data_IF_438622329292
#
_entry.id   IF_438622329292
#
_cell.length_a   1.000
_cell.length_b   1.000
_cell.length_c   1.000
_cell.angle_alpha   90.00
_cell.angle_beta   90.00
_cell.angle_gamma   90.00
#
_symmetry.space_group_name_H-M   'P 1'
#
loop_
_entity.id
_entity.type
_entity.pdbx_description
1 polymer ?
#
# COMPACT_ATOMS: atom_id res chain seq x y z
N UNK A 1 33.61 8.94 23.84
CA UNK A 1 32.79 8.86 21.92
C UNK A 1 31.15 8.99 22.59
N UNK A 2 30.82 9.89 22.00
CA UNK A 2 28.98 10.09 22.62
C UNK A 2 28.53 8.50 22.03
N UNK A 3 27.38 7.96 22.74
CA UNK A 3 26.50 7.19 22.40
C UNK A 3 25.61 7.32 21.47
N UNK A 4 25.42 8.75 20.87
CA UNK A 4 24.34 9.14 20.30
C UNK A 4 24.60 9.96 18.91
N UNK A 5 26.00 10.03 18.98
CA UNK A 5 26.72 10.30 17.47
C UNK A 5 27.12 8.67 16.78
N UNK A 6 27.43 7.99 17.74
CA UNK A 6 27.51 6.56 17.41
C UNK A 6 26.32 5.72 16.71
N UNK A 7 25.30 6.08 17.29
CA UNK A 7 23.55 5.77 16.98
C UNK A 7 23.52 5.87 15.74
N UNK A 8 23.27 7.38 15.88
CA UNK A 8 23.21 8.28 14.30
C UNK A 8 23.87 7.74 13.41
N UNK A 9 25.24 7.39 13.07
CA UNK A 9 25.78 6.98 12.26
C UNK A 9 25.94 5.61 11.72
N UNK A 10 25.27 4.56 13.04
CA UNK A 10 25.17 3.09 12.37
C UNK A 10 23.39 3.27 11.95
N UNK A 11 22.57 3.91 12.59
CA UNK A 11 20.77 4.17 11.14
C UNK A 11 21.64 4.58 10.52
N UNK A 12 21.92 5.90 10.07
CA UNK A 12 22.45 6.27 8.53
C UNK A 12 22.81 5.22 7.69
N UNK A 13 23.46 4.01 8.22
CA UNK A 13 24.56 3.34 7.27
C UNK A 13 23.15 2.19 7.39
N UNK A 14 22.92 2.00 8.27
CA UNK A 14 21.39 0.79 7.67
C UNK A 14 20.61 1.90 7.15
N UNK A 15 20.20 2.52 7.01
CA UNK A 15 18.98 3.16 6.53
C UNK A 15 19.47 3.12 4.65
N UNK A 16 20.65 3.89 4.45
CA UNK A 16 21.50 3.01 3.13
C UNK A 16 21.79 1.60 3.00
N UNK A 17 21.83 1.26 3.45
CA UNK A 17 21.65 -0.56 3.05
C UNK A 17 19.77 -1.11 2.84
N UNK A 18 19.38 -0.40 4.03
CA UNK A 18 17.74 -0.33 3.52
C UNK A 18 16.91 -0.04 2.54
N UNK A 19 17.41 0.41 1.39
CA UNK A 19 17.04 1.55 0.41
C UNK A 19 15.99 0.61 -0.45
N UNK A 20 14.63 0.52 -0.82
CA UNK A 20 13.92 -0.31 -1.70
C UNK A 20 13.64 0.59 -2.81
N UNK A 21 13.31 0.62 -3.75
CA UNK A 21 12.96 1.20 -5.32
C UNK A 21 11.48 1.21 -4.93
N UNK A 22 11.08 2.03 -5.02
CA UNK A 22 9.55 2.88 -4.93
C UNK A 22 9.09 3.44 -6.23
N UNK A 23 7.70 3.18 -6.16
CA UNK A 23 7.22 3.61 -7.43
C UNK A 23 5.77 5.31 -6.87
N UNK A 24 6.57 6.05 -6.93
CA UNK A 24 5.20 7.38 -6.61
C UNK A 24 4.40 7.51 -7.59
N UNK A 25 3.30 6.99 -6.97
CA UNK A 25 1.71 7.07 -7.70
C UNK A 25 1.15 8.55 -7.38
N UNK A 26 1.33 9.56 -8.28
CA UNK A 26 0.66 10.92 -8.44
C UNK A 26 -0.84 10.68 -8.34
N UNK A 27 -1.53 11.15 -8.32
CA UNK A 27 -3.07 11.81 -8.79
C UNK A 27 -2.63 13.07 -9.91
N UNK A 28 -3.55 12.55 -10.82
CA UNK A 28 -2.74 13.51 -11.91
C UNK A 28 -4.33 13.16 -12.95
N UNK A 29 -4.94 14.54 -13.14
CA UNK A 29 -5.79 14.60 -14.51
C UNK A 29 -5.24 13.94 -15.69
N UNK A 30 -4.31 13.78 -15.62
CA UNK A 30 -3.82 13.29 -16.88
C UNK A 30 -2.54 11.90 -16.93
N UNK A 31 -3.85 11.03 -15.83
CA UNK A 31 -3.04 10.06 -15.12
C UNK A 31 -4.09 9.26 -15.85
N UNK A 32 -3.51 7.36 -16.09
CA UNK A 32 -4.86 6.72 -16.68
C UNK A 32 -5.82 5.98 -15.65
N UNK A 33 -6.92 5.65 -16.55
CA UNK A 33 -7.99 4.94 -15.91
C UNK A 33 -7.82 3.54 -15.12
N UNK A 34 -6.63 3.19 -15.50
CA UNK A 34 -6.17 1.53 -15.20
C UNK A 34 -5.54 1.47 -13.99
N UNK A 35 -4.96 2.64 -13.67
CA UNK A 35 -4.02 2.61 -12.32
C UNK A 35 -4.78 4.11 -11.88
N UNK A 36 -5.40 3.63 -10.79
CA UNK A 36 -6.48 4.49 -10.00
C UNK A 36 -6.49 4.28 -8.76
N UNK A 37 -6.95 5.65 -7.54
CA UNK A 37 -7.58 5.56 -6.89
C UNK A 37 -9.13 5.14 -6.62
N UNK A 38 -9.89 4.61 -5.89
CA UNK A 38 -11.48 4.86 -5.84
C UNK A 38 -12.19 4.86 -7.19
N UNK A 39 -13.54 5.10 -7.61
CA UNK A 39 -14.01 4.24 -8.90
C UNK A 39 -14.98 3.17 -8.89
N UNK A 40 -15.52 3.20 -9.89
CA UNK A 40 -15.93 2.31 -10.88
C UNK A 40 -14.77 0.54 -10.67
N UNK A 41 -15.79 -0.22 -9.82
CA UNK A 41 -14.62 -1.87 -9.93
C UNK A 41 -14.55 -1.93 -11.27
N UNK A 42 -13.13 -2.22 -11.55
CA UNK A 42 -12.72 -3.19 -12.99
C UNK A 42 -12.97 -4.34 -12.69
N UNK A 43 -14.23 -5.19 -13.31
CA UNK A 43 -14.84 -6.30 -13.17
C UNK A 43 -15.50 -6.11 -12.27
N UNK A 44 -16.02 -7.52 -11.69
CA UNK A 44 -17.15 -7.64 -10.35
C UNK A 44 -16.12 -7.28 -9.27
N UNK A 45 -17.18 -6.80 -8.36
CA UNK A 45 -16.63 -6.38 -6.84
C UNK A 45 -16.83 -7.57 -6.07
N UNK A 46 -15.73 -7.93 -5.22
CA UNK A 46 -15.97 -9.03 -4.53
C UNK A 46 -17.33 -8.61 -3.55
N UNK A 47 -17.93 -9.98 -3.04
CA UNK A 47 -18.69 -9.63 -1.49
C UNK A 47 -18.41 -9.21 -0.25
N UNK A 48 -18.41 -8.35 0.74
CA UNK A 48 -17.71 -8.34 1.86
C UNK A 48 -18.68 -9.72 2.92
N UNK A 49 -18.80 -9.77 4.10
CA UNK A 49 -19.18 -10.79 4.70
C UNK A 49 -20.76 -10.80 5.30
N UNK A 50 -21.18 -9.27 4.71
CA UNK A 50 -22.79 -9.24 5.19
C UNK A 50 -23.03 -9.33 3.59
N UNK A 51 -22.21 -9.72 2.53
CA UNK A 51 -22.89 -10.20 0.89
C UNK A 51 -23.33 -8.69 0.14
N UNK A 52 -22.50 -7.75 0.66
CA UNK A 52 -22.40 -6.18 -0.13
C UNK A 52 -21.16 -5.88 -0.73
N UNK A 53 -21.54 -5.58 -2.32
CA UNK A 53 -20.41 -5.58 -2.76
C UNK A 53 -19.08 -4.48 -2.01
N UNK A 54 -17.96 -4.96 -2.13
CA UNK A 54 -17.08 -4.21 -1.62
C UNK A 54 -16.32 -2.65 -2.53
N UNK A 55 -16.28 -1.96 -2.24
CA UNK A 55 -15.62 -0.83 -2.94
C UNK A 55 -14.02 -0.68 -2.74
N UNK A 56 -13.80 -0.19 -4.34
CA UNK A 56 -12.20 -0.95 -5.08
C UNK A 56 -11.47 0.79 -4.15
N UNK A 57 -10.02 0.15 -3.34
CA UNK A 57 -9.23 0.83 -3.13
C UNK A 57 -8.54 1.62 -4.07
N UNK A 58 -8.33 0.62 -4.91
CA UNK A 58 -6.63 0.87 -5.78
C UNK A 58 -7.30 0.06 -6.64
N UNK A 59 -6.81 0.30 -8.07
CA UNK A 59 -6.10 0.07 -9.28
C UNK A 59 -4.74 0.36 -9.78
N UNK A 60 -4.08 -1.30 -9.87
CA UNK A 60 -2.63 -0.89 -10.46
C UNK A 60 -2.12 -1.49 -11.53
N UNK A 61 -2.17 -0.88 -13.02
CA UNK A 61 -2.01 -1.50 -14.01
C UNK A 61 -0.15 -1.57 -14.19
N UNK A 62 0.41 -3.05 -13.74
CA UNK A 62 1.76 -2.98 -13.81
C UNK A 62 2.40 -2.58 -15.14
N UNK A 63 1.96 -2.95 -16.16
CA UNK A 63 2.52 -2.40 -17.49
C UNK A 63 2.75 -0.33 -17.65
N UNK A 64 1.80 0.11 -16.73
CA UNK A 64 1.74 1.90 -16.87
C UNK A 64 2.93 1.99 -15.66
N UNK A 65 3.29 1.27 -14.89
CA UNK A 65 4.32 1.47 -14.01
C UNK A 65 6.39 0.96 -14.73
N UNK A 66 7.28 2.08 -13.75
CA UNK A 66 8.54 1.47 -13.85
C UNK A 66 8.66 0.18 -13.76
N UNK A 67 9.71 -0.93 -13.82
CA UNK A 67 9.95 -1.72 -13.52
C UNK A 67 10.34 -1.87 -12.19
N UNK A 68 9.26 -2.68 -11.22
CA UNK A 68 9.95 -3.07 -9.89
C UNK A 68 10.43 -4.28 -9.06
N UNK A 69 11.83 -4.60 -8.58
CA UNK A 69 12.29 -5.81 -8.66
C UNK A 69 11.09 -6.19 -7.61
N UNK A 70 10.96 -7.52 -8.24
CA UNK A 70 10.13 -8.65 -7.32
C UNK A 70 8.53 -8.37 -7.38
N UNK A 71 8.33 -7.66 -8.06
CA UNK A 71 6.75 -7.58 -8.58
C UNK A 71 6.48 -7.74 -10.13
N UNK A 72 5.17 -8.19 -10.79
CA UNK A 72 5.15 -8.56 -12.30
C UNK A 72 5.54 -7.13 -12.70
N UNK A 73 5.54 -7.32 -14.15
CA UNK A 73 6.22 -6.49 -15.28
C UNK A 73 4.11 -5.90 -15.53
N UNK A 74 3.34 -7.21 -15.73
CA UNK A 74 2.11 -6.67 -16.69
C UNK A 74 1.18 -7.38 -15.76
N UNK A 75 -0.57 -7.16 -16.07
CA UNK A 75 -0.78 -7.66 -14.98
C UNK A 75 -1.92 -6.68 -14.11
N UNK A 76 -3.13 -6.75 -13.66
CA UNK A 76 -3.67 -5.37 -13.15
C UNK A 76 -3.98 -6.03 -11.63
N UNK A 77 -3.29 -5.39 -10.68
CA UNK A 77 -3.53 -5.42 -8.86
C UNK A 77 -4.60 -4.60 -8.47
N UNK A 78 -5.66 -5.18 -7.81
CA UNK A 78 -6.73 -4.09 -7.49
C UNK A 78 -7.08 -4.64 -5.94
N UNK A 79 -7.13 -3.89 -5.18
CA UNK A 79 -7.46 -3.71 -3.72
C UNK A 79 -8.90 -3.31 -3.58
N UNK A 80 -9.77 -4.09 -2.93
CA UNK A 80 -11.21 -3.55 -2.59
C UNK A 80 -11.42 -4.01 -0.78
N UNK A 81 -12.08 -2.93 -0.48
CA UNK A 81 -12.44 -3.03 0.97
C UNK A 81 -14.00 -2.94 0.99
N UNK A 82 -14.21 -3.21 2.33
CA UNK A 82 -15.55 -2.91 2.97
C UNK A 82 -15.77 -2.09 2.95
N UNK A 83 -17.11 -1.50 2.95
CA UNK A 83 -17.61 0.39 3.03
C UNK A 83 -18.22 0.51 4.40
N UNK A 84 -17.06 0.63 5.54
CA UNK A 84 -17.50 1.06 7.09
C UNK A 84 -15.92 1.00 7.09
N UNK A 85 -16.06 2.31 9.11
CA UNK A 85 -14.91 2.56 9.64
C UNK A 85 -13.66 2.27 9.66
N UNK A 86 -13.74 0.73 9.79
CA UNK A 86 -12.29 0.35 9.46
C UNK A 86 -11.67 -0.53 8.39
N UNK A 87 -12.39 -0.29 6.95
CA UNK A 87 -12.48 -0.47 5.26
C UNK A 87 -11.86 -1.81 5.96
N UNK A 88 -12.65 -2.47 6.54
CA UNK A 88 -12.98 -4.57 6.45
C UNK A 88 -11.27 -4.40 7.21
N UNK A 89 -10.74 -3.75 7.94
CA UNK A 89 -9.30 -4.42 8.91
C UNK A 89 -9.97 -5.41 9.72
N UNK A 90 -9.90 -6.75 10.25
CA UNK A 90 -9.53 -7.44 11.41
C UNK A 90 -8.42 -7.30 12.09
N UNK A 91 -8.80 -7.08 13.75
CA UNK A 91 -7.44 -7.04 14.51
C UNK A 91 -7.27 -8.42 14.32
N UNK A 92 -7.87 -9.06 14.51
CA UNK A 92 -7.32 -10.50 14.95
C UNK A 92 -7.06 -11.46 14.05
N UNK A 93 -7.76 -11.50 13.12
CA UNK A 93 -6.65 -11.85 11.68
C UNK A 93 -6.84 -11.33 10.35
N UNK A 94 -5.37 -10.38 10.35
CA UNK A 94 -5.39 -9.43 9.67
C UNK A 94 -4.97 -9.72 8.34
N UNK A 95 -4.81 -10.73 7.92
CA UNK A 95 -4.23 -11.56 6.62
C UNK A 95 -5.02 -11.83 6.06
N UNK A 96 -6.64 -12.60 6.73
CA UNK A 96 -7.35 -13.60 6.60
C UNK A 96 -8.41 -12.75 5.09
N UNK A 97 -8.15 -11.84 4.76
CA UNK A 97 -8.65 -11.43 3.56
C UNK A 97 -10.62 -11.24 3.65
N UNK A 98 -10.89 -11.21 4.59
CA UNK A 98 -12.64 -11.75 4.91
C UNK A 98 -13.43 -10.58 4.61
N UNK A 99 -13.08 -9.04 4.63
CA UNK A 99 -13.99 -7.76 4.45
C UNK A 99 -12.55 -6.94 3.73
N UNK A 100 -11.90 -7.13 2.72
CA UNK A 100 -11.18 -6.81 1.82
C UNK A 100 -10.37 -8.14 1.27
N UNK A 101 -10.19 -7.63 -0.07
CA UNK A 101 -9.64 -8.49 -1.42
C UNK A 101 -8.41 -7.64 -1.61
N UNK A 102 -7.40 -8.58 -1.97
CA UNK A 102 -6.20 -8.70 -2.94
C UNK A 102 -6.41 -9.40 -3.92
N UNK A 103 -6.74 -8.61 -5.37
CA UNK A 103 -6.38 -9.31 -6.43
C UNK A 103 -5.97 -9.01 -7.39
N UNK A 104 -5.06 -10.49 -8.09
CA UNK A 104 -4.45 -10.32 -9.30
C UNK A 104 -4.77 -10.85 -10.39
N UNK A 105 -4.88 -10.49 -11.80
CA UNK A 105 -5.04 -10.44 -12.95
C UNK A 105 -3.83 -10.48 -13.59
N UNK A 106 -3.42 -11.57 -14.22
CA UNK A 106 -1.73 -11.48 -15.04
C UNK A 106 -2.67 -10.80 -16.39
N UNK A 107 -3.65 -11.53 -17.05
CA UNK A 107 -4.29 -10.99 -18.05
C UNK A 107 -5.74 -9.81 -17.63
N UNK A 108 -5.31 -8.72 -17.04
CA UNK A 108 -6.32 -7.70 -16.84
C UNK A 108 -6.86 -7.04 -17.95
N UNK A 109 -6.56 -7.20 -19.16
CA UNK A 109 -7.29 -6.85 -20.35
C UNK A 109 -8.41 -6.44 -20.56
N UNK A 110 -9.34 -7.80 -20.45
CA UNK A 110 -10.78 -7.89 -20.72
C UNK A 110 -11.22 -7.01 -19.39
N UNK A 111 -10.90 -6.65 -18.17
CA UNK A 111 -11.84 -6.10 -16.54
C UNK A 111 -11.98 -4.94 -17.30
N UNK A 112 -13.47 -4.79 -17.54
CA UNK A 112 -14.21 -3.23 -17.97
C UNK A 112 -14.64 -2.62 -16.62
N UNK A 113 -14.73 -1.40 -16.32
CA UNK A 113 -15.23 -0.81 -15.67
C UNK A 113 -16.64 -1.46 -15.41
N UNK A 114 -17.28 -1.16 -14.18
CA UNK A 114 -18.87 -1.77 -13.81
C UNK A 114 -19.28 -0.38 -12.99
N UNK A 115 -20.67 -0.42 -12.91
CA UNK A 115 -21.44 0.85 -12.25
C UNK A 115 -20.54 1.34 -10.84
N UNK A 116 -20.85 2.68 -10.85
CA UNK A 116 -20.21 3.39 -9.98
C UNK A 116 -21.05 2.68 -8.71
N UNK A 117 -19.78 2.90 -7.82
CA UNK A 117 -20.48 2.79 -6.18
C UNK A 117 -21.26 4.16 -5.90
N UNK A 118 -22.48 3.79 -5.05
CA UNK A 118 -22.96 4.71 -4.52
C UNK A 118 -22.54 6.08 -3.47
N UNK A 119 -23.12 6.57 -2.82
CA UNK A 119 -21.99 7.51 -1.77
C UNK A 119 -22.09 6.58 -0.51
N UNK A 120 -20.40 7.00 -0.18
CA UNK A 120 -20.50 6.26 1.48
C UNK A 120 -20.23 8.01 2.51
N UNK A 121 -20.43 7.14 3.38
CA UNK A 121 -20.18 7.98 4.60
C UNK A 121 -18.12 7.72 5.33
N UNK A 122 -17.95 6.70 4.87
CA UNK A 122 -16.10 6.33 5.44
C UNK A 122 -15.59 6.06 4.09
N UNK A 123 -16.06 5.87 3.05
CA UNK A 123 -14.74 5.97 1.93
C UNK A 123 -14.79 7.46 1.72
N UNK A 124 -13.03 7.76 1.82
CA UNK A 124 -12.86 9.16 1.84
C UNK A 124 -12.70 9.82 0.62
N UNK A 125 -12.50 9.00 -0.88
CA UNK A 125 -12.42 9.38 -1.95
C UNK A 125 -13.71 9.46 -2.79
N UNK A 126 -13.43 10.62 -3.43
CA UNK A 126 -14.82 10.90 -4.59
C UNK A 126 -14.28 10.14 -5.36
N UNK A 127 -15.44 10.04 -6.36
CA UNK A 127 -15.35 9.03 -7.71
C UNK A 127 -14.51 8.27 -7.86
N UNK A 128 -13.82 8.43 -8.80
CA UNK A 128 -12.13 8.26 -9.10
C UNK A 128 -11.18 9.12 -9.41
N UNK A 129 -9.64 8.57 -8.99
CA UNK A 129 -8.45 9.44 -8.79
C UNK A 129 -7.45 8.79 -9.67
N UNK A 130 -7.15 9.21 -11.18
CA UNK A 130 -6.44 8.48 -12.00
C UNK A 130 -5.04 8.71 -11.42
N UNK A 131 -4.34 7.82 -11.59
CA UNK A 131 -2.75 8.08 -11.47
C UNK A 131 -1.82 7.82 -12.61
N UNK A 132 -0.76 8.70 -12.31
CA UNK A 132 0.51 8.49 -12.85
C UNK A 132 1.40 8.09 -12.28
N UNK A 133 2.01 7.19 -12.84
CA UNK A 133 3.41 6.61 -12.32
C UNK A 133 4.64 7.88 -12.42
N UNK A 134 4.91 8.50 -11.41
CA UNK A 134 5.51 9.42 -11.94
C UNK A 134 7.40 8.61 -11.68
N UNK A 135 8.11 8.61 -10.46
CA UNK A 135 9.52 8.10 -10.76
C UNK A 135 9.89 7.34 -9.98
N UNK A 136 10.55 6.35 -10.34
CA UNK A 136 11.23 5.00 -9.71
C UNK A 136 12.39 5.68 -8.61
N UNK A 137 12.22 5.44 -7.15
CA UNK A 137 13.04 5.60 -6.53
C UNK A 137 13.86 4.84 -5.21
N UNK A 138 14.67 5.47 -4.87
CA UNK A 138 15.28 4.87 -3.45
C UNK A 138 14.78 5.48 -2.15
N UNK A 139 14.62 4.42 -1.49
CA UNK A 139 14.06 4.95 -0.22
C UNK A 139 13.97 4.06 0.67
N UNK A 140 14.53 4.39 2.24
CA UNK A 140 14.57 3.94 2.96
C UNK A 140 12.78 3.00 3.80
N UNK A 141 12.86 2.08 4.07
CA UNK A 141 11.98 1.10 4.74
C UNK A 141 11.40 2.04 5.96
N UNK A 142 10.19 2.51 5.68
CA UNK A 142 9.42 3.54 6.54
C UNK A 142 9.06 2.78 7.57
N UNK A 143 9.26 3.65 8.92
CA UNK A 143 8.61 3.09 10.11
C UNK A 143 7.32 2.48 10.07
N UNK A 144 7.00 1.48 10.53
CA UNK A 144 5.79 1.35 10.89
C UNK A 144 5.64 -0.12 9.74
N UNK A 145 6.50 -0.36 8.55
CA UNK A 145 6.92 -1.38 7.90
C UNK A 145 7.06 -2.34 8.83
N UNK A 146 6.73 -3.88 8.64
CA UNK A 146 6.86 -4.92 9.86
C UNK A 146 8.45 -5.32 9.25
N UNK A 147 9.43 -4.68 8.83
CA UNK A 147 10.37 -5.32 8.53
C UNK A 147 11.61 -3.73 8.76
N UNK A 148 10.63 -3.10 9.77
CA UNK A 148 11.49 -2.13 10.21
C UNK A 148 12.02 -2.69 12.00
N UNK A 149 10.99 -2.76 12.40
CA UNK A 149 11.06 -2.85 13.98
C UNK A 149 11.93 -4.05 14.18
N UNK A 150 12.33 -4.99 13.71
CA UNK A 150 13.21 -5.55 14.13
C UNK A 150 14.52 -5.63 14.30
N UNK A 151 15.25 -4.93 12.75
CA UNK A 151 16.23 -4.21 12.85
C UNK A 151 17.10 -3.26 13.53
N UNK A 152 15.43 -2.58 13.42
CA UNK A 152 15.66 -1.04 14.37
C UNK A 152 16.04 -1.19 15.91
N UNK A 153 15.29 -1.86 16.65
CA UNK A 153 15.56 -2.59 18.15
C UNK A 153 16.49 -3.15 18.29
N UNK A 154 16.80 -4.32 17.25
CA UNK A 154 18.07 -4.61 17.29
C UNK A 154 19.40 -3.24 17.59
N UNK A 155 19.50 -2.64 16.58
CA UNK A 155 19.89 -1.81 16.53
C UNK A 155 20.13 -0.49 17.63
N UNK A 156 19.22 -0.45 18.45
CA UNK A 156 18.62 0.53 19.67
C UNK A 156 19.66 -0.48 20.80
N UNK A 157 19.95 -1.51 20.88
CA UNK A 157 20.31 -2.26 22.20
C UNK A 157 21.32 -2.50 21.92
N UNK A 158 21.84 -2.84 20.97
CA UNK A 158 23.60 -2.62 20.67
C UNK A 158 24.32 -1.37 20.77
N UNK A 159 23.39 -0.26 20.93
CA UNK A 159 24.24 0.79 20.45
C UNK A 159 23.78 1.66 22.36
N UNK A 160 23.29 0.64 23.03
CA UNK A 160 22.49 0.71 24.42
C UNK A 160 21.39 2.41 25.06
N UNK A 161 20.59 2.20 23.48
CA UNK A 161 19.69 3.59 23.33
C UNK A 161 18.30 2.93 23.84
N UNK A 162 17.92 3.21 24.92
CA UNK A 162 16.18 2.60 25.56
C UNK A 162 15.83 2.62 24.36
N UNK A 163 14.71 1.36 24.14
CA UNK A 163 13.47 2.22 23.46
C UNK A 163 12.40 2.40 23.64
N UNK A 164 12.16 3.00 22.90
CA UNK A 164 11.12 4.35 22.75
C UNK A 164 9.61 3.77 23.32
N UNK A 165 9.88 2.64 23.10
CA UNK A 165 8.09 1.97 22.90
C UNK A 165 7.61 1.53 25.04
N UNK A 166 8.74 2.11 25.71
CA UNK A 166 8.82 1.80 27.15
C UNK A 166 7.55 3.18 27.99
N UNK A 167 7.08 3.79 27.27
CA UNK A 167 6.33 4.71 27.51
C UNK A 167 4.98 5.17 26.53
N UNK A 168 3.81 4.56 26.47
CA UNK A 168 2.60 5.02 25.72
C UNK A 168 1.45 3.98 26.64
#
# INVERSE_FOLDING_TARGET
>A
MDQKNGFEAAFAAWNRQALRPHVLLDASTNGTMRTRFGGASLGKAPLDTSGRPMRMLCAVDFSELPMLPDFPQTGLLRIYVKDDALFGMDYDEPAAQRDFRVLYDADGSGLMPQEEPGESDFFPLPLCCPCRAATLEQQPIPYGNYRFDGPFSALLRRHGVADIDGEM
#
